data_IF_192046972982
#
_entry.id   IF_192046972982
#
_cell.length_a   1.000
_cell.length_b   1.000
_cell.length_c   1.000
_cell.angle_alpha   90.00
_cell.angle_beta   90.00
_cell.angle_gamma   90.00
#
_symmetry.space_group_name_H-M   'P 1'
#
loop_
_entity.id
_entity.type
_entity.pdbx_description
1 polymer ?
#
# COMPACT_ATOMS: atom_id res chain seq x y z
N UNK A 1 57.41 -28.21 -2.53
CA UNK A 1 57.80 -26.93 -2.23
C UNK A 1 56.72 -25.40 -2.87
N UNK A 2 55.32 -25.61 -2.52
CA UNK A 2 55.36 -23.80 -1.68
C UNK A 2 55.51 -23.36 -2.51
N UNK A 3 54.04 -22.68 -2.88
CA UNK A 3 53.28 -21.17 -2.80
C UNK A 3 54.46 -19.95 -3.83
N UNK A 4 53.66 -19.89 -4.79
CA UNK A 4 52.69 -18.48 -4.63
C UNK A 4 51.49 -18.51 -5.69
N UNK A 5 50.16 -18.19 -4.84
CA UNK A 5 49.40 -17.49 -4.64
C UNK A 5 48.33 -16.64 -6.45
N UNK A 6 47.12 -17.41 -6.23
CA UNK A 6 46.39 -16.81 -6.81
C UNK A 6 46.17 -15.25 -7.24
N UNK A 7 46.05 -15.24 -8.42
CA UNK A 7 45.70 -14.17 -9.25
C UNK A 7 44.96 -14.11 -10.55
N UNK A 8 43.18 -13.90 -10.53
CA UNK A 8 42.71 -13.63 -11.93
C UNK A 8 41.67 -14.59 -11.58
N UNK A 9 40.68 -14.88 -10.70
CA UNK A 9 39.60 -15.30 -10.13
C UNK A 9 38.89 -13.76 -9.25
N UNK A 10 38.37 -12.54 -10.58
CA UNK A 10 37.98 -11.60 -9.66
C UNK A 10 37.50 -10.65 -11.07
N UNK A 11 36.89 -11.45 -11.76
CA UNK A 11 35.63 -10.55 -13.06
C UNK A 11 34.36 -11.17 -12.48
N UNK A 12 33.12 -11.68 -11.53
CA UNK A 12 32.21 -11.72 -10.93
C UNK A 12 32.05 -10.10 -10.44
N UNK A 13 32.20 -9.01 -11.19
CA UNK A 13 31.51 -8.08 -10.83
C UNK A 13 30.18 -8.29 -10.47
N UNK A 14 29.89 -8.64 -9.15
CA UNK A 14 28.79 -8.58 -8.29
C UNK A 14 28.10 -7.08 -7.89
N UNK A 15 27.46 -6.72 -9.35
CA UNK A 15 26.37 -5.37 -8.83
C UNK A 15 25.80 -5.65 -7.58
N UNK A 16 26.42 -4.79 -6.47
CA UNK A 16 25.56 -4.79 -5.37
C UNK A 16 24.56 -3.85 -6.12
N UNK A 17 23.93 -4.59 -6.72
CA UNK A 17 22.40 -3.80 -6.73
C UNK A 17 21.93 -3.35 -5.51
N UNK A 18 21.93 -2.29 -5.10
CA UNK A 18 21.46 -1.43 -4.03
C UNK A 18 19.66 -1.86 -4.73
N UNK A 19 19.37 -3.16 -3.75
CA UNK A 19 17.75 -3.59 -4.14
C UNK A 19 16.95 -2.73 -3.19
N UNK A 20 16.77 -0.94 -3.63
CA UNK A 20 16.16 -0.46 -3.03
C UNK A 20 14.55 -1.30 -2.85
N UNK A 21 14.29 -1.60 -1.32
CA UNK A 21 13.35 -2.33 -1.06
C UNK A 21 12.50 -1.07 -0.86
N UNK A 22 11.03 -1.07 -1.71
CA UNK A 22 9.90 -0.26 -1.55
C UNK A 22 9.67 0.10 -0.81
N UNK A 23 9.19 0.95 0.21
CA UNK A 23 8.34 1.49 1.68
C UNK A 23 7.19 1.61 1.41
N UNK A 24 6.29 0.99 1.92
CA UNK A 24 4.47 1.40 1.52
C UNK A 24 4.35 1.34 2.76
N UNK A 25 3.55 2.57 3.26
CA UNK A 25 2.85 2.98 4.48
C UNK A 25 1.12 2.30 4.46
N UNK A 26 0.23 1.79 5.22
CA UNK A 26 -0.98 1.41 5.04
C UNK A 26 -1.89 2.10 6.34
N UNK A 27 -2.74 2.80 5.72
CA UNK A 27 -3.79 3.76 6.78
C UNK A 27 -4.58 3.18 7.34
N UNK A 28 -4.39 1.75 7.69
CA UNK A 28 -5.68 1.19 8.66
C UNK A 28 -5.05 0.54 9.53
N UNK A 29 -4.98 0.09 10.53
CA UNK A 29 -4.71 -1.09 11.32
C UNK A 29 -5.84 -2.41 11.32
N UNK A 30 -6.74 -2.25 10.83
CA UNK A 30 -7.05 -3.50 9.73
C UNK A 30 -6.76 -4.37 10.04
N UNK A 31 -6.30 -5.75 10.14
CA UNK A 31 -5.67 -7.13 9.85
C UNK A 31 -5.80 -7.49 8.72
N UNK A 32 -6.96 -8.04 8.26
CA UNK A 32 -8.34 -8.26 7.13
C UNK A 32 -7.09 -7.33 5.84
N UNK A 33 -7.24 -5.78 6.08
CA UNK A 33 -7.00 -4.60 5.13
C UNK A 33 -5.61 -4.43 4.92
N UNK A 34 -5.14 -5.04 5.83
CA UNK A 34 -3.16 -5.01 5.89
C UNK A 34 -2.77 -5.97 4.76
N UNK A 35 -3.33 -7.40 5.68
CA UNK A 35 -2.90 -8.82 4.64
C UNK A 35 -3.79 -8.24 3.09
N UNK A 36 -4.17 -8.05 3.14
CA UNK A 36 -4.80 -7.57 1.67
C UNK A 36 -4.11 -6.80 0.80
N UNK A 37 -3.20 -5.98 0.88
CA UNK A 37 -2.20 -4.61 0.51
C UNK A 37 -1.50 -5.64 0.14
N UNK A 38 -0.61 -6.60 1.48
CA UNK A 38 0.84 -7.29 1.48
C UNK A 38 0.15 -8.75 0.66
N UNK A 39 -0.64 -9.24 0.62
CA UNK A 39 -0.92 -10.20 -0.63
C UNK A 39 -0.72 -9.50 -2.31
N UNK A 40 -1.38 -8.77 -2.39
CA UNK A 40 -1.41 -7.72 -3.79
C UNK A 40 -0.48 -7.71 -3.88
N UNK A 41 0.48 -6.61 -2.96
CA UNK A 41 2.04 -6.36 -3.35
C UNK A 41 2.78 -8.28 -4.33
N UNK A 42 2.95 -8.67 -3.51
CA UNK A 42 3.14 -10.38 -3.79
C UNK A 42 2.94 -10.57 -5.52
N UNK A 43 1.85 -9.84 -5.97
CA UNK A 43 1.24 -10.38 -7.21
C UNK A 43 2.29 -9.82 -8.08
N UNK A 44 2.62 -8.57 -7.63
CA UNK A 44 3.51 -7.81 -8.59
C UNK A 44 5.31 -7.67 -8.33
N UNK A 45 5.69 -8.50 -9.04
CA UNK A 45 7.30 -8.62 -9.23
C UNK A 45 8.22 -7.61 -8.87
N UNK A 46 8.24 -6.35 -8.95
CA UNK A 46 8.35 -5.02 -8.52
C UNK A 46 8.34 -4.57 -7.25
N UNK A 47 6.72 -5.13 -6.54
CA UNK A 47 6.31 -4.60 -5.19
C UNK A 47 6.72 -5.79 -3.91
N UNK A 48 7.03 -7.39 -5.03
CA UNK A 48 6.83 -8.70 -4.17
C UNK A 48 7.48 -8.40 -2.77
N UNK A 49 8.85 -7.39 -2.63
CA UNK A 49 9.73 -7.59 -1.46
C UNK A 49 9.71 -5.90 -0.93
N UNK A 50 8.40 -5.39 -0.78
CA UNK A 50 8.68 -4.04 -0.53
C UNK A 50 8.74 -4.39 1.45
N UNK A 51 8.19 -3.49 2.01
CA UNK A 51 8.42 -3.29 3.26
C UNK A 51 7.05 -2.40 3.44
N UNK A 52 6.49 -3.33 4.33
CA UNK A 52 4.88 -2.02 4.52
C UNK A 52 4.69 -2.18 5.77
N UNK A 53 4.19 -1.01 6.35
CA UNK A 53 4.05 -0.91 7.72
C UNK A 53 2.59 0.13 8.06
N UNK A 54 1.70 -0.48 8.91
CA UNK A 54 0.27 -0.34 9.26
C UNK A 54 0.17 1.00 10.25
N UNK A 55 -0.57 1.83 9.54
CA UNK A 55 -0.70 3.49 10.79
C UNK A 55 -1.93 3.70 10.71
N UNK A 56 -2.51 3.88 12.20
CA UNK A 56 -3.62 4.18 12.40
C UNK A 56 -4.16 5.81 12.55
N UNK A 57 -5.04 5.78 10.91
CA UNK A 57 -4.51 7.32 10.80
C UNK A 57 -6.45 7.54 10.48
N UNK A 58 -6.89 8.59 10.63
CA UNK A 58 -8.12 8.98 10.11
C UNK A 58 -8.54 9.10 8.96
N UNK A 59 -9.96 9.15 8.47
CA UNK A 59 -10.15 9.36 7.17
C UNK A 59 -10.91 10.55 7.14
N UNK A 60 -10.80 11.68 8.17
CA UNK A 60 -11.74 12.39 7.81
C UNK A 60 -13.24 12.63 7.48
N UNK A 61 -13.99 11.41 7.33
CA UNK A 61 -15.00 11.03 7.15
C UNK A 61 -15.81 10.24 8.30
N UNK A 62 -17.19 9.79 8.03
CA UNK A 62 -17.87 9.34 9.40
C UNK A 62 -17.25 7.62 9.04
N UNK A 63 -17.45 6.90 10.33
CA UNK A 63 -16.51 5.59 10.61
C UNK A 63 -17.59 4.71 9.60
N UNK A 64 -18.50 4.98 8.91
CA UNK A 64 -19.31 4.53 7.87
C UNK A 64 -20.26 5.15 6.89
N UNK A 65 -19.28 5.25 5.77
CA UNK A 65 -19.41 6.11 4.48
C UNK A 65 -20.95 5.51 4.23
N UNK A 66 -21.91 6.70 4.02
CA UNK A 66 -22.72 6.43 3.17
C UNK A 66 -23.22 6.81 1.74
N UNK A 67 -22.29 7.20 1.16
CA UNK A 67 -21.68 7.71 -0.20
C UNK A 67 -20.78 7.54 -1.09
N UNK A 68 -20.24 7.21 -2.31
CA UNK A 68 -19.36 6.71 -2.90
C UNK A 68 -18.29 8.18 -2.48
N UNK A 69 -18.49 9.30 -3.06
CA UNK A 69 -17.87 10.73 -2.24
C UNK A 69 -17.23 10.72 -1.15
N UNK A 70 -18.03 10.30 -0.31
CA UNK A 70 -17.29 10.15 0.98
C UNK A 70 -16.33 8.88 1.33
N UNK A 71 -16.67 7.62 0.66
CA UNK A 71 -16.11 6.63 0.74
C UNK A 71 -14.61 7.18 0.15
N UNK A 72 -14.65 7.16 -1.19
CA UNK A 72 -13.35 7.99 -1.68
C UNK A 72 -12.46 9.03 -0.94
N UNK A 73 -13.29 9.81 -0.71
CA UNK A 73 -12.43 10.60 0.30
C UNK A 73 -11.79 10.49 1.34
N UNK A 74 -12.59 9.20 1.76
CA UNK A 74 -11.77 8.77 2.91
C UNK A 74 -10.63 7.60 2.65
N UNK A 75 -10.32 6.96 1.37
CA UNK A 75 -9.78 6.40 0.95
C UNK A 75 -8.40 7.42 0.96
N UNK A 76 -8.70 8.51 0.08
CA UNK A 76 -7.47 9.42 -0.49
C UNK A 76 -6.86 9.82 0.74
N UNK A 77 -8.10 10.28 1.97
CA UNK A 77 -7.64 10.49 3.36
C UNK A 77 -6.23 9.92 3.89
N UNK A 78 -7.33 8.92 3.83
CA UNK A 78 -6.27 7.59 4.77
C UNK A 78 -4.75 7.79 4.39
N UNK A 79 -4.50 7.66 2.60
CA UNK A 79 -3.69 7.23 2.21
C UNK A 79 -2.62 8.50 1.98
N UNK A 80 -2.89 9.37 2.45
CA UNK A 80 -2.05 11.05 2.38
C UNK A 80 -1.76 10.86 3.77
N UNK A 81 -2.61 10.86 4.96
CA UNK A 81 -2.54 10.55 5.96
C UNK A 81 -1.40 9.51 6.81
N UNK A 82 -1.39 8.55 6.22
CA UNK A 82 -0.45 7.77 6.02
C UNK A 82 0.58 7.52 5.49
N UNK A 83 1.40 8.10 4.07
CA UNK A 83 2.38 8.80 4.14
C UNK A 83 3.16 9.87 4.70
N UNK A 84 2.60 10.63 5.58
CA UNK A 84 2.80 11.60 6.03
C UNK A 84 3.31 10.96 7.56
N UNK A 85 3.00 10.05 8.30
CA UNK A 85 3.54 8.87 9.26
C UNK A 85 4.65 8.27 8.49
N UNK A 86 4.86 8.45 7.63
CA UNK A 86 5.99 7.16 7.37
C UNK A 86 7.14 7.87 7.04
N UNK A 87 8.09 7.44 7.49
CA UNK A 87 9.61 7.81 6.35
C UNK A 87 10.27 7.37 5.69
N UNK A 88 10.30 8.29 4.78
CA UNK A 88 10.85 7.64 3.09
C UNK A 88 10.12 6.38 2.08
N UNK A 89 8.94 6.88 2.86
CA UNK A 89 7.64 6.37 1.72
C UNK A 89 7.74 6.09 0.68
N UNK A 90 8.12 5.53 -0.56
CA UNK A 90 7.40 5.21 -1.75
C UNK A 90 6.19 5.24 -2.18
N UNK A 91 5.39 4.73 -1.22
CA UNK A 91 3.61 4.46 -1.79
C UNK A 91 3.14 4.62 -0.56
N UNK A 92 1.66 4.69 -0.46
CA UNK A 92 0.83 4.82 0.34
C UNK A 92 -0.32 4.10 -0.07
N UNK A 93 -1.22 3.31 0.86
CA UNK A 93 -2.32 2.75 0.68
C UNK A 93 -3.71 3.35 1.33
N UNK A 94 -5.03 4.06 1.51
CA UNK A 94 -5.57 3.99 1.71
C UNK A 94 -6.95 2.95 1.62
N UNK A 95 -7.24 2.84 2.55
CA UNK A 95 -8.72 1.80 2.26
C UNK A 95 -9.93 2.05 2.81
N UNK A 96 -10.91 2.35 2.08
CA UNK A 96 -12.55 3.02 2.66
C UNK A 96 -13.68 2.08 2.32
N UNK A 97 -14.45 1.48 3.33
CA UNK A 97 -15.58 0.76 3.30
C UNK A 97 -16.69 1.80 3.18
N UNK A 98 -17.98 1.48 2.32
CA UNK A 98 -19.28 2.41 2.28
C UNK A 98 -20.04 1.48 2.15
N UNK A 99 -21.51 2.19 2.86
CA UNK A 99 -22.23 1.21 2.45
C UNK A 99 -23.26 2.46 1.01
N UNK A 100 -23.42 1.42 0.30
CA UNK A 100 -24.53 2.54 -1.00
C UNK A 100 -25.69 2.33 -1.31
N UNK A 101 -26.31 3.15 -1.34
CA UNK A 101 -28.03 2.43 -1.50
C UNK A 101 -27.47 1.95 -2.66
N UNK A 102 -28.68 0.62 -2.83
CA UNK A 102 -29.38 0.09 -4.02
C UNK A 102 -30.64 -0.13 -4.12
N UNK A 103 -31.28 0.37 -4.90
CA UNK A 103 -32.47 0.10 -4.76
C UNK A 103 -33.05 -1.85 -4.78
N UNK A 104 -34.19 -2.09 -4.34
CA UNK A 104 -35.00 -3.17 -4.27
C UNK A 104 -33.77 -4.10 -4.26
N UNK A 105 -32.73 -4.37 -3.65
CA UNK A 105 -32.22 -5.39 -2.70
C UNK A 105 -32.87 -5.20 -1.62
N UNK A 106 -32.19 -6.51 -0.58
CA UNK A 106 -33.07 -6.79 0.71
C UNK A 106 -32.41 -5.95 1.52
N UNK A 107 -31.70 -5.65 1.50
CA UNK A 107 -31.13 -4.71 2.71
C UNK A 107 -30.62 -3.08 2.58
N UNK A 108 -31.48 -2.74 1.21
CA UNK A 108 -31.06 -1.62 0.74
C UNK A 108 -29.68 -0.98 0.11
N UNK A 109 -28.62 -1.58 0.72
CA UNK A 109 -27.34 -0.67 0.56
C UNK A 109 -26.36 -2.32 -0.08
N UNK A 110 -25.20 -1.79 -0.87
CA UNK A 110 -24.25 -2.34 -1.44
C UNK A 110 -23.02 -1.96 -0.16
N UNK A 111 -22.59 -3.41 0.17
CA UNK A 111 -21.04 -2.72 0.71
C UNK A 111 -19.85 -2.61 -0.54
N UNK A 112 -19.10 -1.29 -0.66
CA UNK A 112 -18.25 -1.12 -1.86
C UNK A 112 -16.89 -0.72 -1.08
N UNK A 113 -15.81 -1.28 -1.88
CA UNK A 113 -14.32 -0.73 -0.87
C UNK A 113 -13.53 0.02 -2.14
N UNK A 114 -13.40 1.00 -1.41
CA UNK A 114 -12.32 2.22 -2.50
C UNK A 114 -10.97 1.79 -1.96
N UNK A 115 -9.60 1.88 -2.72
CA UNK A 115 -8.53 2.05 -2.45
C UNK A 115 -7.93 3.50 -3.06
N UNK A 116 -7.15 4.02 -2.48
CA UNK A 116 -6.46 4.89 -2.73
C UNK A 116 -5.14 4.50 -2.84
N UNK A 117 -4.32 5.01 -3.59
CA UNK A 117 -2.59 4.69 -4.01
C UNK A 117 -2.14 6.00 -4.16
N UNK A 118 -1.23 6.40 -2.95
CA UNK A 118 -0.90 7.57 -3.41
C UNK A 118 1.06 7.77 -2.94
N UNK A 119 1.41 8.31 -4.47
CA UNK A 119 3.07 8.48 -4.53
C UNK A 119 3.71 9.51 -4.15
N UNK A 120 3.20 10.89 -3.14
CA UNK A 120 3.24 11.61 -2.84
C UNK A 120 3.26 12.94 -3.32
N UNK A 121 3.33 12.78 -4.74
CA UNK A 121 2.33 13.68 -5.33
C UNK A 121 1.31 13.66 -6.33
N UNK A 122 0.71 12.71 -6.65
CA UNK A 122 -0.48 11.94 -7.20
C UNK A 122 -1.22 10.35 -6.37
N UNK A 123 -2.76 10.58 -6.29
CA UNK A 123 -3.44 10.19 -6.25
C UNK A 123 -4.27 9.02 -7.21
N UNK A 124 -3.65 7.66 -7.08
CA UNK A 124 -4.24 6.55 -8.44
C UNK A 124 -5.79 5.84 -7.26
N UNK A 125 -6.65 5.90 -8.27
CA UNK A 125 -7.78 4.95 -7.39
C UNK A 125 -8.18 3.62 -8.24
N UNK A 126 -8.58 2.94 -6.77
CA UNK A 126 -8.91 1.30 -7.61
C UNK A 126 -10.37 0.98 -6.82
N UNK A 127 -11.10 -0.15 -7.10
CA UNK A 127 -12.67 -0.04 -6.47
C UNK A 127 -12.76 -1.63 -6.91
#
# INVERSE_FOLDING_TARGET
>A
MLSLLATHQKQNRTQIINKHCMKIAIGTKNKVKVMAVEETLRDYPHLAESESDAHAVDSGVGGQPLSMEETVRGAINRAKNAFNECTDCDYSFGIESGLIEVPYTKSGYMDVCMVAIYDGSNTHLGM
#
